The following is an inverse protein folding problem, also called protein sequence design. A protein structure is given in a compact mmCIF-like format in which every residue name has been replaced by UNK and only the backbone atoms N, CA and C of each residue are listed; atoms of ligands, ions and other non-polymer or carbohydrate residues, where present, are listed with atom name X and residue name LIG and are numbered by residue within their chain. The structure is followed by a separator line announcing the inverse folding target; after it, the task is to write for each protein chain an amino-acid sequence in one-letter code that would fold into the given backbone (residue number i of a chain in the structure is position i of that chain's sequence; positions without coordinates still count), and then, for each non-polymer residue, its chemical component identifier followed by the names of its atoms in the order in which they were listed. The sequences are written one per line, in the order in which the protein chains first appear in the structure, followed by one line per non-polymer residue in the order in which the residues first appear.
data_IF_525055519026
#
_entry.id   IF_525055519026
#
_cell.length_a   1.000
_cell.length_b   1.000
_cell.length_c   1.000
_cell.angle_alpha   90.00
_cell.angle_beta   90.00
_cell.angle_gamma   90.00
#
_symmetry.space_group_name_H-M   'P 1'
#
loop_
_entity.id
_entity.type
_entity.pdbx_description
1 polymer ?
#
# COMPACT_ATOMS: atom_id res chain seq x y z
N UNK A 1 17.38 -20.10 15.22
CA UNK A 1 18.24 -19.22 15.56
C UNK A 1 18.26 -17.21 15.42
N UNK A 2 18.82 -16.90 16.52
CA UNK A 2 18.20 -15.59 16.11
C UNK A 2 19.45 -14.90 15.51
N UNK A 3 19.32 -13.86 14.80
CA UNK A 3 19.99 -13.38 13.88
C UNK A 3 20.87 -11.90 14.26
N UNK A 4 22.24 -12.10 13.96
CA UNK A 4 23.02 -10.70 14.20
C UNK A 4 22.92 -9.56 13.81
N UNK A 5 22.98 -8.67 14.37
CA UNK A 5 23.25 -7.29 13.37
C UNK A 5 24.13 -7.05 11.94
N UNK A 6 24.64 -7.83 11.70
CA UNK A 6 25.02 -7.81 10.24
C UNK A 6 23.74 -8.60 9.36
N UNK A 7 23.33 -9.67 10.07
CA UNK A 7 22.60 -10.61 8.99
C UNK A 7 21.23 -9.71 8.82
N UNK A 8 20.92 -9.05 10.11
CA UNK A 8 19.93 -8.04 9.67
C UNK A 8 19.53 -7.10 8.57
N UNK A 9 20.96 -6.60 8.56
CA UNK A 9 21.86 -5.48 7.31
C UNK A 9 21.50 -5.93 5.88
N UNK A 10 21.84 -7.11 5.95
CA UNK A 10 21.78 -7.84 4.60
C UNK A 10 20.56 -8.17 4.29
N UNK A 11 19.84 -8.60 5.14
CA UNK A 11 18.35 -8.58 5.39
C UNK A 11 17.63 -7.44 4.56
N UNK A 12 17.68 -6.41 5.24
CA UNK A 12 17.46 -4.85 4.68
C UNK A 12 18.49 -4.50 3.75
N UNK A 13 18.80 -4.69 3.37
CA UNK A 13 19.32 -4.43 1.72
C UNK A 13 19.07 -5.29 0.75
N UNK A 14 18.64 -6.44 0.92
CA UNK A 14 18.10 -7.54 0.30
C UNK A 14 16.68 -6.59 -0.45
N UNK A 15 15.96 -6.42 0.38
CA UNK A 15 14.54 -5.53 0.78
C UNK A 15 14.13 -5.03 0.21
N UNK A 16 15.43 -3.98 0.41
CA UNK A 16 15.48 -2.70 -0.85
C UNK A 16 15.99 -2.87 -1.99
N UNK A 17 16.62 -3.87 -2.35
CA UNK A 17 16.96 -4.15 -3.81
C UNK A 17 16.03 -5.22 -4.44
N UNK A 18 15.04 -5.72 -3.88
CA UNK A 18 13.57 -6.48 -4.29
C UNK A 18 12.78 -5.56 -4.77
N UNK A 19 12.95 -4.55 -3.98
CA UNK A 19 11.64 -3.26 -3.94
C UNK A 19 11.81 -2.48 -5.20
N UNK A 20 12.98 -2.32 -4.99
CA UNK A 20 13.72 -1.57 -6.52
C UNK A 20 13.51 -1.97 -7.53
N UNK A 21 13.83 -3.36 -7.54
CA UNK A 21 13.80 -4.46 -8.98
C UNK A 21 12.44 -4.84 -9.35
N UNK A 22 11.59 -4.25 -8.54
CA UNK A 22 9.70 -4.54 -8.97
C UNK A 22 9.43 -2.95 -9.13
N UNK A 23 9.56 -1.80 -9.19
CA UNK A 23 9.82 -1.03 -9.38
C UNK A 23 8.29 -0.29 -8.21
N UNK A 24 8.81 -0.47 -7.09
CA UNK A 24 7.94 -0.02 -5.97
C UNK A 24 8.46 1.09 -5.23
N UNK A 25 9.76 0.90 -5.39
CA UNK A 25 10.01 2.49 -4.63
C UNK A 25 11.07 3.26 -6.26
N UNK A 26 11.54 4.44 -5.98
CA UNK A 26 12.09 5.22 -7.14
C UNK A 26 13.68 5.57 -6.09
N UNK A 27 15.08 5.73 -7.01
CA UNK A 27 15.79 6.61 -6.49
C UNK A 27 15.71 6.59 -5.04
N UNK A 28 15.71 7.71 -3.83
CA UNK A 28 16.10 7.66 -2.56
C UNK A 28 14.25 7.04 -1.57
N UNK A 29 13.39 7.11 -2.70
CA UNK A 29 12.28 6.87 -2.42
C UNK A 29 12.18 5.25 -1.25
N UNK A 30 10.67 4.75 -0.37
CA UNK A 30 10.87 3.88 0.81
C UNK A 30 11.52 4.27 1.32
N UNK A 31 11.57 3.27 2.61
CA UNK A 31 12.65 3.19 3.79
C UNK A 31 12.08 1.61 4.59
N UNK A 32 13.46 1.21 5.44
CA UNK A 32 13.26 -0.34 6.08
C UNK A 32 13.82 0.02 7.43
N UNK A 33 13.02 -0.60 8.65
CA UNK A 33 13.95 -0.51 9.33
C UNK A 33 13.45 -2.03 10.61
N UNK A 34 14.18 -2.35 10.95
CA UNK A 34 14.00 -3.06 12.17
C UNK A 34 14.51 -2.66 13.90
N UNK A 35 13.79 -3.00 14.36
CA UNK A 35 14.27 -2.94 16.03
C UNK A 35 15.32 -3.68 16.37
N UNK A 36 16.10 -3.35 17.14
CA UNK A 36 17.44 -3.83 17.62
C UNK A 36 17.62 -4.15 19.46
N UNK A 37 17.54 -4.67 19.74
CA UNK A 37 17.88 -4.86 21.20
C UNK A 37 18.30 -3.34 21.49
N UNK A 38 18.45 -3.13 23.18
CA UNK A 38 18.02 -1.94 23.68
C UNK A 38 17.96 -0.98 23.04
N UNK A 39 16.58 -0.93 22.68
CA UNK A 39 15.95 0.60 21.85
C UNK A 39 16.46 1.41 20.98
N UNK A 40 17.08 0.20 20.27
CA UNK A 40 17.73 0.71 19.17
C UNK A 40 17.07 0.58 18.26
N UNK A 41 17.35 1.18 16.75
CA UNK A 41 16.49 0.91 15.37
C UNK A 41 17.66 0.88 14.34
N UNK A 42 17.54 -0.12 13.71
CA UNK A 42 18.23 -0.17 12.44
C UNK A 42 17.33 0.14 11.54
N UNK A 43 17.99 1.42 10.66
CA UNK A 43 17.18 1.89 9.80
C UNK A 43 17.87 2.09 8.31
N UNK A 44 17.53 2.13 6.68
CA UNK A 44 18.07 2.28 5.77
C UNK A 44 18.44 4.58 6.11
N UNK A 45 19.03 4.93 5.24
CA UNK A 45 19.60 6.35 5.30
C UNK A 45 19.08 6.85 4.77
N UNK A 46 18.53 8.23 4.50
CA UNK A 46 17.81 9.05 3.83
C UNK A 46 18.97 9.97 2.90
N UNK A 47 18.25 9.90 2.03
CA UNK A 47 19.15 10.29 0.23
C UNK A 47 19.84 9.50 -0.64
N UNK A 48 19.85 8.11 -0.17
CA UNK A 48 20.58 7.40 -0.73
C UNK A 48 20.11 6.16 -1.79
N UNK A 49 20.28 6.21 -2.50
CA UNK A 49 19.45 4.94 -3.85
C UNK A 49 19.06 3.82 -3.17
N UNK A 50 18.09 3.68 -2.36
CA UNK A 50 17.46 1.86 -1.88
C UNK A 50 17.84 0.98 -2.59
N UNK A 51 17.61 0.82 -4.03
CA UNK A 51 18.40 -0.20 -4.78
C UNK A 51 19.93 -0.12 -4.75
N UNK A 52 20.58 0.39 -4.45
CA UNK A 52 22.29 0.64 -4.70
C UNK A 52 23.00 0.70 -3.63
N UNK A 53 22.39 0.46 -2.59
CA UNK A 53 22.88 0.90 -0.35
C UNK A 53 23.42 -0.52 -0.38
N UNK A 54 24.44 -0.39 0.37
CA UNK A 54 25.02 -1.42 0.80
C UNK A 54 24.81 -1.74 2.73
N UNK A 55 25.60 -2.68 3.54
CA UNK A 55 25.13 -3.02 4.39
C UNK A 55 25.70 -2.01 5.38
N UNK A 56 26.96 -0.91 5.23
CA UNK A 56 27.66 0.06 5.46
C UNK A 56 26.64 1.03 5.91
N UNK A 57 25.90 1.38 5.21
CA UNK A 57 25.44 2.50 4.83
C UNK A 57 23.74 2.86 5.88
N UNK A 58 23.56 1.69 6.47
CA UNK A 58 22.69 1.47 6.94
C UNK A 58 22.97 2.08 8.57
N UNK A 59 21.71 3.07 9.27
CA UNK A 59 22.17 3.81 10.29
C UNK A 59 21.49 3.01 11.69
N UNK A 60 22.01 3.02 12.60
CA UNK A 60 21.37 2.50 13.67
C UNK A 60 21.20 4.01 14.44
N UNK A 61 20.00 4.22 15.44
CA UNK A 61 19.07 5.41 15.84
C UNK A 61 18.44 4.86 17.29
N UNK A 62 18.35 5.83 17.67
CA UNK A 62 17.28 5.62 19.55
C UNK A 62 15.97 5.41 18.94
N UNK A 63 15.25 5.47 20.11
CA UNK A 63 13.60 5.59 19.96
C UNK A 63 13.16 6.85 19.85
N UNK A 64 13.75 7.71 20.26
CA UNK A 64 13.85 9.27 19.71
C UNK A 64 14.05 9.76 18.29
N UNK A 65 14.45 8.93 17.44
CA UNK A 65 15.12 9.07 16.19
C UNK A 65 16.45 9.65 16.16
N UNK A 66 17.04 10.16 16.92
CA UNK A 66 18.97 10.23 16.80
C UNK A 66 19.73 9.30 16.55
N UNK A 67 20.97 9.51 15.78
CA UNK A 67 21.51 8.42 15.01
C UNK A 67 22.66 8.04 16.44
N UNK A 68 22.55 7.12 16.76
CA UNK A 68 23.41 6.76 17.51
C UNK A 68 25.13 6.10 16.69
N UNK A 69 24.89 5.43 15.46
CA UNK A 69 25.96 5.08 14.47
C UNK A 69 25.33 5.16 12.82
N UNK A 70 27.01 5.37 12.53
CA UNK A 70 26.12 4.86 10.90
C UNK A 70 27.14 6.50 10.16
N UNK A 71 27.18 6.87 9.03
CA UNK A 71 27.93 7.48 8.31
C UNK A 71 26.53 9.03 7.80
N UNK A 72 25.12 8.51 7.58
CA UNK A 72 24.02 9.07 6.90
C UNK A 72 23.63 9.40 7.96
N UNK A 73 22.56 10.15 7.93
CA UNK A 73 20.94 10.50 8.60
C UNK A 73 20.26 9.49 8.35
N UNK A 74 18.81 8.90 9.60
CA UNK A 74 17.76 8.15 9.28
C UNK A 74 17.05 9.01 7.80
N UNK A 75 16.61 7.98 7.31
CA UNK A 75 15.25 8.22 6.55
C UNK A 75 14.51 9.53 6.91
N UNK A 76 13.76 10.44 6.46
CA UNK A 76 13.07 11.99 6.78
C UNK A 76 11.31 11.01 7.25
N UNK A 77 11.18 9.80 6.94
CA UNK A 77 10.14 9.36 7.30
C UNK A 77 10.06 8.41 8.59
N UNK A 78 11.61 8.46 9.26
CA UNK A 78 11.52 7.40 10.12
C UNK A 78 10.78 7.80 11.33
N UNK A 79 9.92 8.43 11.73
CA UNK A 79 9.18 8.83 12.69
C UNK A 79 7.77 8.22 12.71
N UNK A 80 7.03 7.54 11.19
CA UNK A 80 6.68 7.20 11.16
C UNK A 80 6.45 5.31 11.55
N UNK A 81 7.84 4.81 11.42
CA UNK A 81 8.30 3.83 11.49
C UNK A 81 8.28 3.89 13.08
N UNK A 82 9.03 4.35 13.68
CA UNK A 82 9.17 4.96 15.48
C UNK A 82 7.74 4.91 15.69
N UNK A 83 6.70 5.49 15.43
CA UNK A 83 5.34 5.02 15.76
C UNK A 83 4.48 3.65 16.07
N UNK A 84 5.26 2.95 14.68
CA UNK A 84 4.74 1.69 14.73
C UNK A 84 5.08 0.56 15.62
N UNK A 85 6.55 1.35 16.11
CA UNK A 85 6.96 0.50 17.05
C UNK A 85 6.63 0.92 18.83
N UNK A 86 6.37 1.55 18.81
CA UNK A 86 5.44 2.73 20.09
C UNK A 86 4.41 1.73 20.56
N UNK A 87 3.50 1.63 19.17
CA UNK A 87 1.87 1.35 19.22
C UNK A 87 2.09 -0.26 19.55
N UNK A 88 3.24 -1.18 18.83
CA UNK A 88 2.67 -2.26 18.90
C UNK A 88 4.37 -2.92 18.90
N UNK A 89 4.61 -3.99 20.15
CA UNK A 89 5.62 -4.43 21.16
C UNK A 89 6.30 -5.26 19.96
N UNK A 90 4.94 -6.10 19.29
CA UNK A 90 5.60 -7.39 18.29
C UNK A 90 6.01 -6.77 17.09
N UNK A 91 5.65 -5.88 16.80
CA UNK A 91 6.68 -5.28 15.33
C UNK A 91 7.75 -5.28 15.80
N UNK A 92 8.83 -5.60 15.06
CA UNK A 92 10.03 -5.81 14.84
C UNK A 92 10.98 -5.46 13.60
N UNK A 93 10.07 -5.03 12.46
CA UNK A 93 10.20 -4.53 11.38
C UNK A 93 9.11 -3.90 10.63
N UNK A 94 9.51 -3.39 10.30
CA UNK A 94 8.55 -2.15 9.23
C UNK A 94 8.92 -2.24 7.56
N UNK A 95 8.21 -1.60 6.75
CA UNK A 95 8.86 -1.31 5.03
C UNK A 95 7.24 -0.72 5.03
N UNK A 96 8.52 0.55 4.33
CA UNK A 96 7.54 1.83 3.61
C UNK A 96 7.93 1.36 2.29
N UNK A 97 6.75 1.34 1.10
CA UNK A 97 7.32 1.71 -0.25
C UNK A 97 6.30 2.42 -1.04
N UNK A 98 5.89 2.86 -2.73
CA UNK A 98 5.56 3.39 -3.50
C UNK A 98 4.80 2.21 -4.36
N UNK A 99 4.01 0.94 -3.74
CA UNK A 99 3.72 -0.55 -4.99
C UNK A 99 2.70 0.66 -6.14
N UNK A 100 3.25 0.41 -7.18
CA UNK A 100 2.24 0.89 -8.12
C UNK A 100 1.01 0.82 -7.87
N UNK A 101 0.47 -0.42 -8.32
CA UNK A 101 -0.92 -0.56 -8.42
C UNK A 101 -1.35 -0.21 -7.23
N UNK A 102 -1.29 -0.21 -6.11
CA UNK A 102 -1.45 -0.18 -4.58
C UNK A 102 -1.77 1.84 -4.70
N UNK A 103 -0.70 2.30 -4.92
CA UNK A 103 -0.90 3.82 -5.32
C UNK A 103 -1.89 4.51 -6.17
N UNK A 104 -1.96 3.35 -7.29
CA UNK A 104 -2.93 4.33 -8.27
C UNK A 104 -4.21 3.68 -7.66
N UNK A 105 -4.57 2.54 -6.72
CA UNK A 105 -6.18 2.27 -6.21
C UNK A 105 -6.01 3.81 -5.24
N UNK A 106 -5.56 4.17 -4.75
CA UNK A 106 -5.24 5.30 -3.58
C UNK A 106 -6.06 6.92 -4.94
N UNK A 107 -5.13 7.18 -5.82
CA UNK A 107 -5.68 8.04 -6.62
C UNK A 107 -7.04 7.97 -7.14
N UNK A 108 -7.20 6.67 -7.69
CA UNK A 108 -8.68 6.35 -8.28
C UNK A 108 -9.83 6.80 -6.82
N UNK A 109 -9.75 6.81 -5.68
CA UNK A 109 -10.63 6.72 -4.78
C UNK A 109 -11.14 5.12 -4.72
N UNK A 110 -10.22 4.23 -4.83
CA UNK A 110 -11.11 2.60 -4.87
C UNK A 110 -10.19 2.10 -3.37
N UNK A 111 -10.98 1.67 -2.67
CA UNK A 111 -10.84 1.14 -1.34
C UNK A 111 -9.89 -0.77 -1.68
N UNK A 112 -8.87 -0.83 -1.06
CA UNK A 112 -8.25 -2.44 -1.18
C UNK A 112 -8.68 -2.73 0.07
N UNK A 113 -9.71 -2.23 1.06
CA UNK A 113 -10.56 -3.22 2.37
C UNK A 113 -11.21 -4.69 2.24
N UNK A 114 -11.80 -4.60 0.64
CA UNK A 114 -12.20 -5.92 0.65
C UNK A 114 -11.78 -7.24 0.32
N UNK A 115 -12.54 -8.25 1.05
CA UNK A 115 -11.31 -9.39 0.73
C UNK A 115 -12.24 -10.21 -0.72
N UNK A 116 -11.03 -9.59 -1.69
CA UNK A 116 -11.70 -10.46 -2.90
C UNK A 116 -10.72 -11.83 -3.23
N UNK A 117 -9.68 -12.00 -2.57
CA UNK A 117 -9.47 -13.27 -2.40
C UNK A 117 -9.20 -13.35 -1.14
N UNK A 118 -8.97 -15.40 -1.00
CA UNK A 118 -8.68 -16.06 0.10
C UNK A 118 -7.38 -15.85 1.04
N UNK A 119 -6.21 -15.40 0.47
CA UNK A 119 -4.79 -15.60 1.05
C UNK A 119 -5.47 -14.20 1.78
N UNK A 120 -5.97 -12.89 1.13
CA UNK A 120 -6.16 -11.95 2.15
C UNK A 120 -6.61 -12.11 3.48
N UNK A 121 -7.91 -12.72 3.30
CA UNK A 121 -8.38 -13.17 4.57
C UNK A 121 -7.31 -13.86 5.70
N UNK A 122 -6.28 -14.65 5.22
CA UNK A 122 -5.28 -15.85 6.07
C UNK A 122 -4.38 -14.23 6.07
N UNK A 123 -3.70 -13.38 5.33
CA UNK A 123 -2.68 -13.28 5.73
C UNK A 123 -2.72 -11.65 6.49
N UNK A 124 -3.89 -10.74 5.53
CA UNK A 124 -3.86 -9.36 6.23
C UNK A 124 -5.21 -9.28 6.37
N UNK A 125 -6.23 -9.67 6.77
CA UNK A 125 -7.26 -9.20 6.94
C UNK A 125 -8.09 -8.03 5.70
N UNK A 126 -8.24 -7.04 6.14
CA UNK A 126 -8.37 -5.99 5.68
C UNK A 126 -7.15 -4.69 5.52
N UNK A 127 -7.30 -4.36 4.35
CA UNK A 127 -6.39 -3.36 3.92
C UNK A 127 -6.78 -1.97 3.89
N UNK A 128 -6.86 -1.21 5.64
CA UNK A 128 -7.17 0.12 5.79
C UNK A 128 -6.16 1.38 4.50
N UNK A 129 -7.01 2.42 4.23
CA UNK A 129 -6.37 3.65 3.59
C UNK A 129 -6.49 4.78 4.55
N UNK A 130 -5.07 4.58 4.79
CA UNK A 130 -5.25 6.21 5.91
C UNK A 130 -5.48 7.20 5.20
N UNK A 131 -5.94 8.78 5.90
CA UNK A 131 -6.46 9.85 4.98
C UNK A 131 -4.62 10.44 4.61
N UNK A 132 -4.94 11.13 3.15
CA UNK A 132 -3.31 12.10 3.52
C UNK A 132 -2.96 13.12 4.44
N UNK A 133 -2.15 12.94 4.53
CA UNK A 133 -1.17 13.63 5.33
C UNK A 133 0.41 14.35 4.43
N UNK A 134 0.57 15.24 5.18
CA UNK A 134 1.95 15.90 4.32
C UNK A 134 3.31 14.40 4.86
N UNK A 135 3.96 14.11 3.93
CA UNK A 135 4.97 12.90 4.41
C UNK A 135 5.85 14.37 4.65
N UNK A 136 6.82 13.58 5.75
CA UNK A 136 7.94 13.78 6.52
C UNK A 136 7.78 14.82 7.53
N UNK A 137 6.52 15.08 7.76
CA UNK A 137 6.18 16.12 8.67
C UNK A 137 5.17 14.67 10.28
N UNK A 138 4.35 15.46 11.33
CA UNK A 138 4.20 14.97 12.32
C UNK A 138 2.97 14.45 11.92
N UNK A 139 2.50 14.57 10.97
CA UNK A 139 0.83 14.26 10.21
C UNK A 139 0.73 12.82 9.96
N UNK A 140 1.61 12.37 9.10
CA UNK A 140 1.91 11.02 9.09
C UNK A 140 2.08 10.27 9.96
N UNK A 141 2.86 9.80 10.96
CA UNK A 141 2.54 9.45 12.34
C UNK A 141 1.12 9.27 12.95
N UNK A 142 0.12 9.98 12.90
CA UNK A 142 -0.84 10.75 13.46
C UNK A 142 -2.05 9.63 12.48
N UNK A 143 -2.13 10.13 11.13
CA UNK A 143 -2.75 9.04 10.37
C UNK A 143 -3.12 7.97 10.34
N UNK A 144 -2.07 7.12 10.61
CA UNK A 144 -1.66 5.53 11.11
C UNK A 144 -2.00 5.31 12.14
N UNK A 145 -2.16 5.93 13.47
CA UNK A 145 -2.70 5.35 15.03
C UNK A 145 -3.46 4.84 15.30
N UNK A 146 -4.58 5.23 14.12
CA UNK A 146 -6.19 4.41 14.51
C UNK A 146 -5.91 2.96 13.89
N UNK A 147 -5.35 2.79 13.08
CA UNK A 147 -5.07 1.73 12.13
C UNK A 147 -3.53 0.96 12.20
N UNK A 148 -2.48 0.97 12.74
CA UNK A 148 -1.32 0.32 13.19
C UNK A 148 -1.87 -0.73 14.57
N UNK A 149 -2.78 -0.47 15.05
CA UNK A 149 -2.68 -1.16 16.36
C UNK A 149 -3.42 -2.44 16.25
N UNK A 150 -4.37 -2.65 15.10
CA UNK A 150 -5.02 -3.69 14.35
C UNK A 150 -4.45 -4.35 12.99
N UNK A 151 -4.01 -3.64 12.13
CA UNK A 151 -3.43 -3.58 10.81
C UNK A 151 -2.23 -3.95 10.89
N UNK A 152 -1.19 -5.19 10.02
CA UNK A 152 -0.26 -5.31 9.57
C UNK A 152 -0.01 -4.69 8.33
N UNK A 153 -0.83 -4.11 7.50
CA UNK A 153 -0.51 -3.44 6.48
C UNK A 153 -1.65 -2.01 5.98
N UNK A 154 -1.05 -0.99 5.58
CA UNK A 154 -1.93 0.48 5.78
C UNK A 154 -1.28 0.77 4.33
N UNK A 155 -2.29 1.15 3.66
CA UNK A 155 -2.25 2.03 2.43
C UNK A 155 -2.42 3.61 2.54
N UNK A 156 -1.56 4.49 2.53
CA UNK A 156 -1.11 6.12 2.69
C UNK A 156 -1.51 6.42 0.95
N UNK A 157 -2.97 7.43 1.76
CA UNK A 157 -3.52 8.03 0.26
C UNK A 157 -2.53 8.91 -0.43
N UNK A 158 -2.83 8.54 -1.77
CA UNK A 158 -1.50 9.39 -2.69
C UNK A 158 -0.18 9.35 -2.29
N UNK A 159 0.32 8.40 -1.40
CA UNK A 159 1.59 8.50 -1.37
C UNK A 159 2.27 6.90 -1.14
N UNK A 160 1.86 6.61 -0.51
CA UNK A 160 2.42 4.13 -0.77
C UNK A 160 1.74 3.56 0.09
N UNK A 161 2.46 2.54 0.64
CA UNK A 161 2.20 1.35 1.45
C UNK A 161 3.12 1.55 2.91
N UNK A 162 2.81 0.98 4.08
CA UNK A 162 3.35 1.05 5.52
C UNK A 162 2.77 -0.49 5.72
N UNK A 163 3.98 -1.37 6.11
CA UNK A 163 3.62 -2.84 6.28
C UNK A 163 4.94 -3.39 7.53
N UNK A 164 3.98 -4.10 8.28
CA UNK A 164 4.77 -4.27 9.69
C UNK A 164 4.82 -5.70 9.93
N UNK A 165 5.92 -6.26 10.72
CA UNK A 165 6.37 -7.73 10.55
C UNK A 165 6.99 -8.18 11.64
N UNK A 166 7.29 -9.30 12.33
CA UNK A 166 8.23 -9.51 13.30
C UNK A 166 9.74 -10.21 12.25
N UNK A 167 9.73 -10.08 10.89
CA UNK A 167 10.90 -10.07 10.40
C UNK A 167 10.88 -8.98 9.38
N UNK A 168 12.22 -8.76 8.88
CA UNK A 168 12.76 -7.66 7.61
C UNK A 168 11.26 -8.35 5.87
N UNK A 169 11.63 -9.88 6.53
CA UNK A 169 10.55 -10.44 5.19
C UNK A 169 9.25 -10.59 5.33
N UNK A 170 9.09 -11.06 6.70
CA UNK A 170 7.72 -10.60 6.63
C UNK A 170 6.75 -9.30 6.85
N UNK A 171 7.38 -8.40 6.75
CA UNK A 171 6.59 -6.96 6.51
C UNK A 171 7.06 -7.23 4.53
N UNK A 172 8.03 -7.54 4.45
CA UNK A 172 8.31 -7.19 2.98
C UNK A 172 7.08 -7.99 1.93
N UNK A 173 7.08 -9.19 2.98
CA UNK A 173 5.89 -10.49 1.95
C UNK A 173 4.72 -9.56 2.13
N UNK A 174 4.12 -8.55 3.04
CA UNK A 174 2.49 -8.27 3.02
C UNK A 174 3.12 -7.42 2.26
N UNK A 175 4.13 -6.66 1.96
CA UNK A 175 3.83 -5.65 0.51
C UNK A 175 3.81 -6.16 -0.66
N UNK A 176 3.99 -7.34 -0.65
CA UNK A 176 4.23 -8.13 -1.63
C UNK A 176 2.78 -8.48 -2.08
N UNK A 177 2.10 -8.99 -1.00
CA UNK A 177 0.40 -9.27 -1.45
C UNK A 177 -0.11 -8.21 -1.32
N UNK A 178 -0.46 -6.89 -0.49
CA UNK A 178 -1.16 -6.09 -0.93
C UNK A 178 -0.96 -5.56 -2.29
N UNK A 179 0.38 -5.30 -3.16
CA UNK A 179 0.50 -4.85 -4.53
C UNK A 179 -0.18 -6.31 -5.62
N UNK A 180 -0.09 -7.55 -5.29
CA UNK A 180 -0.26 -8.80 -6.23
C UNK A 180 -1.76 -8.57 -6.43
N UNK A 181 -2.86 -8.35 -4.98
CA UNK A 181 -3.80 -8.36 -4.50
C UNK A 181 -4.67 -7.02 -5.49
N UNK A 182 -3.78 -6.08 -5.82
CA UNK A 182 -4.29 -4.60 -6.46
C UNK A 182 -4.01 -5.01 -7.75
N UNK A 183 -3.08 -5.59 -8.43
CA UNK A 183 -3.08 -6.17 -9.53
C UNK A 183 -4.00 -6.83 -9.79
N UNK A 184 -4.36 -8.22 -9.50
CA UNK A 184 -5.80 -8.80 -9.32
C UNK A 184 -7.08 -7.99 -9.56
N UNK A 185 -7.56 -7.71 -9.02
CA UNK A 185 -8.15 -6.84 -8.84
C UNK A 185 -8.04 -5.20 -9.68
N UNK A 186 -7.10 -4.66 -10.12
CA UNK A 186 -7.13 -4.19 -11.35
C UNK A 186 -7.47 -4.93 -13.04
N UNK A 187 -7.08 -5.62 -12.78
CA UNK A 187 -7.22 -6.93 -13.80
C UNK A 187 -8.76 -7.06 -13.80
N UNK A 188 -9.22 -7.82 -13.20
CA UNK A 188 -10.32 -8.06 -12.90
C UNK A 188 -11.61 -7.05 -13.14
N UNK A 189 -11.33 -5.62 -12.91
CA UNK A 189 -12.31 -4.61 -13.37
C UNK A 189 -12.11 -4.55 -14.99
N UNK A 190 -10.80 -4.73 -15.53
CA UNK A 190 -11.31 -4.82 -16.69
C UNK A 190 -11.84 -5.87 -17.20
N UNK A 191 -12.14 -6.73 -16.85
CA UNK A 191 -12.92 -7.94 -17.38
C UNK A 191 -14.87 -7.85 -17.26
N UNK A 192 -14.79 -6.94 -16.14
CA UNK A 192 -16.22 -6.98 -15.43
C UNK A 192 -16.10 -6.40 -14.05
N UNK A 193 -17.37 -6.51 -13.81
CA UNK A 193 -18.33 -6.92 -12.23
C UNK A 193 -16.87 -7.41 -10.87
N UNK A 194 -16.71 -6.92 -9.95
CA UNK A 194 -16.13 -7.27 -8.99
C UNK A 194 -16.93 -8.40 -8.04
N UNK A 195 -17.46 -9.37 -7.65
CA UNK A 195 -17.47 -9.55 -6.65
C UNK A 195 -16.97 -10.66 -5.77
N UNK A 196 -16.59 -9.48 -4.34
CA UNK A 196 -15.98 -9.92 -3.33
C UNK A 196 -16.04 -11.33 -2.55
N UNK A 197 -15.82 -11.80 -1.83
CA UNK A 197 -15.70 -12.91 -0.32
C UNK A 197 -17.09 -12.28 0.24
N UNK A 198 -18.41 -13.29 0.07
CA UNK A 198 -19.30 -13.09 0.62
C UNK A 198 -19.33 -13.30 2.57
N UNK A 199 -19.41 -12.62 3.38
CA UNK A 199 -19.15 -12.99 4.87
C UNK A 199 -19.57 -14.71 5.15
N UNK A 200 -20.19 -15.30 4.85
CA UNK A 200 -20.22 -17.10 5.10
C UNK A 200 -18.89 -17.67 4.37
N UNK A 201 -17.92 -16.96 3.43
CA UNK A 201 -17.14 -17.43 2.19
C UNK A 201 -15.96 -17.17 3.71
N UNK A 202 -15.82 -15.60 4.10
CA UNK A 202 -14.87 -15.15 5.18
C UNK A 202 -14.70 -16.03 6.38
N UNK A 203 -15.82 -16.33 6.72
CA UNK A 203 -16.07 -16.83 8.21
C UNK A 203 -15.54 -18.36 7.84
N UNK A 204 -15.87 -19.08 6.76
CA UNK A 204 -15.45 -20.40 6.74
C UNK A 204 -14.28 -20.55 6.39
N UNK A 205 -13.55 -19.04 5.87
CA UNK A 205 -12.07 -19.21 5.79
C UNK A 205 -11.37 -18.79 7.28
N UNK A 206 -12.12 -18.31 7.69
CA UNK A 206 -11.48 -17.32 8.83
C UNK A 206 -11.42 -19.15 9.82
N UNK A 207 -12.11 -19.76 10.11
CA UNK A 207 -11.92 -21.23 10.70
C UNK A 207 -11.30 -22.15 10.01
N UNK A 208 -10.89 -21.74 8.68
CA UNK A 208 -9.81 -23.03 8.26
C UNK A 208 -7.80 -22.30 8.61
N UNK A 209 -8.08 -20.81 8.81
CA UNK A 209 -6.93 -19.99 9.13
C UNK A 209 -6.68 -20.65 11.00
N UNK A 210 -7.75 -20.64 11.38
CA UNK A 210 -7.56 -20.91 12.83
C UNK A 210 -7.10 -22.49 12.98
N UNK A 211 -7.55 -23.69 12.24
CA UNK A 211 -7.18 -24.25 12.29
C UNK A 211 -5.46 -25.45 11.82
N UNK A 212 -5.03 -23.64 10.72
CA UNK A 212 -3.72 -24.04 10.12
C UNK A 212 -3.06 -23.14 11.74
N UNK A 213 -3.40 -22.88 12.35
CA UNK A 213 -2.77 -21.88 13.58
C UNK A 213 -2.57 -20.65 13.28
N UNK A 214 -3.30 -20.07 12.55
CA UNK A 214 -2.73 -18.49 11.70
C UNK A 214 -3.34 -17.79 12.88
N UNK A 215 -2.75 -16.58 13.20
CA UNK A 215 -3.51 -15.68 13.91
C UNK A 215 -4.58 -14.95 13.68
N UNK A 216 -5.54 -14.56 13.99
CA UNK A 216 -6.66 -13.71 13.28
C UNK A 216 -6.02 -12.55 13.35
N UNK A 217 -6.94 -12.35 11.91
CA UNK A 217 -6.91 -10.63 11.09
C UNK A 217 -7.94 -10.20 11.14
N UNK A 218 -7.79 -9.02 11.48
CA UNK A 218 -8.96 -8.10 11.42
C UNK A 218 -9.23 -7.85 10.23
N UNK A 219 -11.16 -7.74 10.42
CA UNK A 219 -11.81 -7.35 9.02
C UNK A 219 -12.66 -6.40 9.08
N UNK A 220 -12.71 -5.43 8.18
CA UNK A 220 -13.65 -4.85 8.24
C UNK A 220 -15.08 -4.71 8.28
N UNK A 221 -15.95 -4.48 8.93
CA UNK A 221 -17.80 -4.88 8.75
C UNK A 221 -18.44 -4.10 7.47
N UNK A 222 -18.11 -2.98 7.45
CA UNK A 222 -18.45 -2.36 6.73
C UNK A 222 -17.66 -1.14 5.78
N UNK A 223 -17.99 -0.93 4.57
CA UNK A 223 -17.25 0.44 3.79
C UNK A 223 -17.02 1.88 4.63
N UNK A 224 -17.93 1.88 5.50
CA UNK A 224 -18.02 3.15 6.52
C UNK A 224 -16.58 3.34 7.29
N UNK A 225 -16.31 2.14 7.57
CA UNK A 225 -15.19 1.96 8.58
C UNK A 225 -13.55 1.61 7.77
N UNK A 226 -13.62 1.24 6.45
CA UNK A 226 -12.53 1.25 5.99
C UNK A 226 -12.23 3.06 5.40
N UNK A 227 -13.19 4.12 5.33
CA UNK A 227 -13.03 5.39 5.06
C UNK A 227 -12.23 6.01 3.78
N UNK A 228 -12.19 4.53 2.76
CA UNK A 228 -11.03 5.18 1.87
C UNK A 228 -11.91 5.77 0.16
N UNK A 229 -13.18 6.25 0.63
CA UNK A 229 -13.31 7.14 -0.11
C UNK A 229 -14.35 7.94 0.50
N UNK A 230 -14.36 9.13 0.04
CA UNK A 230 -14.98 10.36 0.64
C UNK A 230 -16.51 10.26 0.97
N UNK A 231 -17.09 9.31 0.33
CA UNK A 231 -18.67 9.27 0.59
C UNK A 231 -18.99 8.45 1.50
N UNK A 232 -18.08 7.31 2.02
CA UNK A 232 -18.58 6.70 3.01
C UNK A 232 -20.24 5.45 2.79
N UNK A 233 -20.64 5.50 1.64
CA UNK A 233 -22.18 5.25 1.59
C UNK A 233 -21.52 4.20 0.11
N UNK A 234 -22.43 2.60 0.93
CA UNK A 234 -22.39 1.14 0.05
C UNK A 234 -23.45 1.56 -0.85
N UNK A 235 -22.75 1.50 -1.91
CA UNK A 235 -24.63 1.51 -3.12
C UNK A 235 -24.43 0.56 -3.30
N UNK A 236 -25.58 -0.16 -2.18
CA UNK A 236 -26.19 -1.31 -2.21
C UNK A 236 -26.64 -2.18 -3.61
N UNK A 237 -26.43 -2.44 -4.67
CA UNK A 237 -26.82 -2.47 -6.00
C UNK A 237 -28.23 -3.46 -5.57
N UNK A 238 -29.09 -3.07 -5.49
CA UNK A 238 -30.23 -3.58 -5.24
C UNK A 238 -31.06 -3.15 -7.00
N UNK A 239 -31.01 -4.38 -7.37
CA UNK A 239 -31.31 -4.47 -8.97
C UNK A 239 -32.69 -3.35 -9.03
N UNK A 240 -31.46 -2.89 -10.34
CA UNK A 240 -32.59 -2.05 -11.37
C UNK A 240 -31.55 -1.98 -12.59
N UNK A 241 -32.23 -1.88 -13.75
CA UNK A 241 -31.09 -2.01 -15.13
C UNK A 241 -30.59 -1.12 -15.92
N UNK A 242 -29.86 -0.24 -15.44
CA UNK A 242 -28.73 0.40 -15.92
C UNK A 242 -27.29 1.00 -15.33
N UNK A 243 -26.60 1.07 -16.33
CA UNK A 243 -25.42 0.60 -16.76
C UNK A 243 -24.53 1.45 -15.27
N UNK A 244 -23.92 0.59 -15.08
CA UNK A 244 -22.15 1.48 -13.87
C UNK A 244 -21.80 2.30 -14.54
N UNK A 245 -20.15 3.27 -13.40
CA UNK A 245 -19.85 2.68 -12.24
C UNK A 245 -19.48 3.60 -11.75
N UNK A 246 -19.14 3.32 -10.13
CA UNK A 246 -18.47 3.72 -9.77
C UNK A 246 -16.54 3.95 -9.89
N UNK A 247 -17.11 5.01 -10.68
CA UNK A 247 -16.08 5.71 -11.29
C UNK A 247 -16.61 7.16 -11.72
N UNK A 248 -16.10 8.39 -11.61
CA UNK A 248 -16.74 9.55 -11.76
C UNK A 248 -15.79 9.06 -13.29
N UNK A 249 -16.70 8.87 -14.63
CA UNK A 249 -16.25 8.47 -16.03
C UNK A 249 -15.79 10.13 -16.50
N UNK A 250 -15.12 10.85 -16.10
CA UNK A 250 -14.60 11.55 -17.11
C UNK A 250 -14.61 11.24 -18.82
N UNK A 251 -15.04 10.65 -19.17
CA UNK A 251 -15.28 10.09 -20.73
C UNK A 251 -15.76 11.58 -21.01
N UNK A 252 -14.88 12.81 -21.56
CA UNK A 252 -15.48 14.08 -21.82
C UNK A 252 -16.62 13.44 -23.08
N UNK A 253 -17.99 13.59 -22.61
CA UNK A 253 -18.87 13.80 -24.00
C UNK A 253 -18.27 14.75 -24.58
N UNK A 254 -17.17 14.63 -25.97
CA UNK A 254 -17.43 15.07 -26.79
C UNK A 254 -18.81 15.91 -27.01
N UNK A 255 -19.48 16.78 -27.38
CA UNK A 255 -20.71 17.57 -27.70
C UNK A 255 -21.10 17.79 -28.68
N UNK A 256 -22.35 16.83 -29.51
CA UNK A 256 -22.99 16.69 -30.95
C UNK A 256 -22.03 17.69 -31.66
N UNK A 257 -22.04 19.13 -31.65
CA UNK A 257 -21.39 20.04 -31.93
C UNK A 257 -19.76 19.66 -32.13
N UNK A 258 -19.04 19.44 -31.20
CA UNK A 258 -17.85 19.43 -31.30
C UNK A 258 -17.38 17.69 -32.47
N UNK A 259 -18.28 16.82 -32.13
CA UNK A 259 -18.37 15.63 -33.06
C UNK A 259 -18.55 16.10 -34.65
N UNK A 260 -19.60 17.09 -34.96
CA UNK A 260 -20.32 17.29 -36.32
C UNK A 260 -19.01 18.09 -36.68
N UNK A 261 -18.39 19.25 -35.95
CA UNK A 261 -16.97 20.05 -36.60
C UNK A 261 -16.13 19.24 -36.92
N UNK A 262 -15.52 18.22 -35.94
CA UNK A 262 -14.56 17.34 -36.51
C UNK A 262 -14.70 16.74 -37.69
N UNK A 263 -16.31 16.27 -37.97
CA UNK A 263 -16.47 15.31 -39.12
C UNK A 263 -16.54 16.00 -40.55
N UNK A 264 -16.76 17.81 -40.01
CA UNK A 264 -16.48 18.47 -41.31
C UNK A 264 -15.72 19.23 -41.48
N UNK A 265 -14.52 18.82 -40.77
CA UNK A 265 -13.29 19.42 -40.85
C UNK A 265 -12.23 18.40 -41.52
N UNK A 266 -12.79 17.03 -41.00
CA UNK A 266 -12.20 16.07 -41.56
C UNK A 266 -12.32 15.48 -42.96
N UNK A 267 -13.74 15.28 -43.14
CA UNK A 267 -14.21 15.85 -44.77
C UNK A 267 -13.73 16.77 -45.60
N UNK A 268 -13.22 18.01 -45.36
CA UNK A 268 -13.13 19.79 -45.94
C UNK A 268 -10.92 18.99 -45.96
N UNK A 269 -10.64 18.34 -45.19
CA UNK A 269 -9.03 17.82 -45.34
C UNK A 269 -8.99 17.05 -46.63
N UNK A 270 -9.93 15.84 -46.55
CA UNK A 270 -9.75 14.85 -47.46
C UNK A 270 -9.92 14.98 -48.57
N UNK A 271 -11.19 15.81 -48.72
CA UNK A 271 -11.37 16.40 -50.49
C UNK A 271 -10.13 17.41 -50.44
N UNK A 272 -8.97 17.99 -50.22
CA UNK A 272 -7.95 18.35 -50.73
C UNK A 272 -7.06 17.54 -50.65
N UNK A 273 -7.33 16.82 -50.95
CA UNK A 273 -5.93 15.10 -51.35
C UNK A 273 -7.25 14.63 -52.76
N UNK A 274 -8.24 14.85 -53.07
CA UNK A 274 -9.47 14.18 -54.25
C UNK A 274 -9.21 15.54 -55.12
N UNK A 275 -8.23 16.62 -55.14
CA UNK A 275 -7.83 17.06 -56.45
C UNK A 275 -6.22 17.40 -57.06
#
# INVERSE_FOLDING_TARGET
MIKNEEEHRKDIVEVCRRMYNKGWIAASDGNVSLRLPRNRVLTTPTKLHKGFINERDLVVIDMEGARISGQYGPSSEIRMHLECYRMRPDVMAVVHAHPTYCVAFTLAGVSLAKCMLPEVVFTLGSIPTASYSTPTTDEVPQSIQEYIKDFDAIMLERHGSLTVGATVFDAYNLLERIEHVAQITHAARQLGDLHPLSQGQIEKLRKVGEGLGLPPKKILARCESCKACPSGKFVSLQHSSAGMPCVPSVVPKISSDLMEIIAQETTRELDKFRN
#
